data_IF_652578833993
#
_entry.id   IF_652578833993
#
_cell.length_a   1.000
_cell.length_b   1.000
_cell.length_c   1.000
_cell.angle_alpha   90.00
_cell.angle_beta   90.00
_cell.angle_gamma   90.00
#
_symmetry.space_group_name_H-M   'P 1'
#
loop_
_entity.id
_entity.type
_entity.pdbx_description
1 polymer ?
#
# COMPACT_ATOMS: atom_id res chain seq x y z
N UNK A 1 -12.23 4.00 -29.93
CA UNK A 1 -12.36 2.96 -29.14
C UNK A 1 -11.01 3.11 -28.04
N UNK A 2 -9.80 3.88 -27.97
CA UNK A 2 -8.84 4.08 -27.46
C UNK A 2 -9.05 5.05 -25.92
N UNK A 3 -9.32 6.36 -27.18
CA UNK A 3 -9.82 7.04 -26.55
C UNK A 3 -10.82 6.96 -25.10
N UNK A 4 -11.72 6.39 -24.96
CA UNK A 4 -12.64 5.42 -24.13
C UNK A 4 -12.30 4.88 -23.22
N UNK A 5 -11.10 4.03 -23.87
CA UNK A 5 -10.93 3.47 -23.01
C UNK A 5 -9.52 4.20 -21.87
N UNK A 6 -8.58 4.90 -22.47
CA UNK A 6 -8.46 5.74 -21.49
C UNK A 6 -9.11 6.49 -19.96
N UNK A 7 -10.09 7.21 -20.48
CA UNK A 7 -11.46 8.20 -19.83
C UNK A 7 -11.67 6.70 -19.06
N UNK A 8 -11.57 4.96 -19.45
CA UNK A 8 -12.08 4.46 -18.42
C UNK A 8 -11.41 4.14 -17.00
N UNK A 9 -9.96 4.16 -17.93
CA UNK A 9 -8.70 3.92 -16.95
C UNK A 9 -8.48 4.85 -16.21
N UNK A 10 -8.24 6.30 -16.15
CA UNK A 10 -8.04 7.05 -15.42
C UNK A 10 -9.69 7.61 -15.03
N UNK A 11 -10.98 7.31 -14.80
CA UNK A 11 -11.88 7.07 -13.61
C UNK A 11 -11.82 6.34 -12.88
N UNK A 12 -11.57 4.55 -13.33
CA UNK A 12 -11.21 3.67 -12.00
C UNK A 12 -9.95 3.87 -11.25
N UNK A 13 -8.84 4.41 -11.92
CA UNK A 13 -7.39 4.64 -11.42
C UNK A 13 -7.82 5.94 -10.15
N UNK A 14 -8.49 6.72 -10.59
CA UNK A 14 -9.12 7.95 -9.64
C UNK A 14 -10.11 7.44 -8.60
N UNK A 15 -10.76 6.85 -8.89
CA UNK A 15 -11.47 6.20 -8.01
C UNK A 15 -10.37 5.26 -6.94
N UNK A 16 -9.73 4.33 -7.33
CA UNK A 16 -8.98 3.64 -6.55
C UNK A 16 -8.63 4.61 -5.24
N UNK A 17 -7.76 5.30 -6.16
CA UNK A 17 -6.33 6.50 -5.60
C UNK A 17 -7.94 7.22 -4.37
N UNK A 18 -8.85 7.59 -4.31
CA UNK A 18 -9.56 8.46 -3.22
C UNK A 18 -10.08 7.31 -2.32
N UNK A 19 -10.35 5.96 -2.77
CA UNK A 19 -11.04 4.95 -1.93
C UNK A 19 -9.69 4.03 -0.93
N UNK A 20 -8.36 4.04 -1.50
CA UNK A 20 -7.35 3.43 -0.59
C UNK A 20 -7.45 4.33 0.69
N UNK A 21 -7.31 3.37 1.77
CA UNK A 21 -7.16 3.50 2.62
C UNK A 21 -6.08 2.46 3.25
N UNK A 22 -5.14 2.67 3.95
CA UNK A 22 -4.26 1.73 5.00
C UNK A 22 -2.52 1.08 4.08
N UNK A 23 -2.58 1.53 3.06
CA UNK A 23 -1.37 0.89 2.49
C UNK A 23 -1.14 0.29 1.52
N UNK A 24 -0.09 -0.21 0.41
CA UNK A 24 -0.16 -0.99 -0.91
C UNK A 24 -0.75 -2.35 -1.11
N UNK A 25 -0.88 -2.94 0.18
CA UNK A 25 -1.65 -4.24 0.07
C UNK A 25 -2.81 -4.46 0.14
N UNK A 26 -3.31 -3.60 0.54
CA UNK A 26 -4.89 -3.06 -0.15
C UNK A 26 -5.61 -2.41 -0.92
N UNK A 27 -4.55 -1.58 -1.30
CA UNK A 27 -4.57 -1.00 -2.67
C UNK A 27 -4.56 -2.19 -3.73
N UNK A 28 -4.11 -2.90 -3.48
CA UNK A 28 -3.86 -4.45 -4.57
C UNK A 28 -4.95 -5.17 -4.88
N UNK A 29 -5.63 -5.09 -3.87
CA UNK A 29 -6.74 -6.19 -3.96
C UNK A 29 -8.41 -5.09 -4.90
N UNK A 30 -7.76 -3.67 -4.41
CA UNK A 30 -8.68 -2.80 -5.06
C UNK A 30 -8.79 -2.62 -6.49
N UNK A 31 -7.37 -2.65 -7.05
CA UNK A 31 -7.10 -2.59 -8.63
C UNK A 31 -7.10 -3.96 -9.37
N UNK A 32 -6.92 -5.32 -8.30
CA UNK A 32 -7.42 -6.41 -8.70
C UNK A 32 -9.12 -6.58 -9.27
N UNK A 33 -9.93 -6.25 -7.99
CA UNK A 33 -11.12 -6.35 -7.97
C UNK A 33 -11.68 -5.24 -9.04
N UNK A 34 -11.12 -3.85 -9.55
CA UNK A 34 -11.59 -3.63 -11.00
C UNK A 34 -10.79 -3.79 -12.03
N UNK A 35 -9.75 -4.56 -12.64
CA UNK A 35 -8.80 -4.31 -13.33
C UNK A 35 -9.30 -5.59 -14.00
N UNK A 36 -9.17 -6.77 -12.95
CA UNK A 36 -9.23 -8.48 -13.42
C UNK A 36 -10.85 -8.52 -13.73
N UNK A 37 -11.56 -8.54 -12.15
CA UNK A 37 -13.04 -8.94 -12.04
C UNK A 37 -14.31 -7.67 -12.99
N UNK A 38 -13.92 -6.50 -12.56
CA UNK A 38 -15.04 -5.48 -13.67
C UNK A 38 -15.04 -5.55 -14.57
N UNK A 39 -13.96 -5.18 -15.17
CA UNK A 39 -13.43 -4.74 -16.28
C UNK A 39 -13.05 -5.71 -17.06
N UNK A 40 -12.40 -6.92 -16.49
CA UNK A 40 -11.79 -7.69 -17.58
C UNK A 40 -10.15 -7.80 -18.52
N UNK A 41 -9.90 -6.64 -17.96
CA UNK A 41 -8.99 -5.93 -18.83
C UNK A 41 -7.48 -6.62 -19.15
N UNK A 42 -7.48 -7.80 -17.79
CA UNK A 42 -6.33 -8.71 -18.07
C UNK A 42 -6.47 -9.59 -17.32
N UNK A 43 -6.00 -11.20 -17.13
CA UNK A 43 -6.38 -12.09 -16.52
C UNK A 43 -5.42 -11.85 -15.13
N UNK A 44 -5.43 -12.78 -14.39
CA UNK A 44 -4.96 -12.86 -12.81
C UNK A 44 -3.61 -12.98 -13.02
N UNK A 45 -3.34 -13.99 -13.87
CA UNK A 45 -2.01 -14.14 -14.09
C UNK A 45 -1.30 -13.14 -14.09
N UNK A 46 -1.77 -12.61 -15.40
CA UNK A 46 -1.07 -11.76 -15.57
C UNK A 46 -1.05 -10.01 -14.57
N UNK A 47 -1.61 -9.95 -13.66
CA UNK A 47 -1.84 -9.21 -12.70
C UNK A 47 -0.81 -9.60 -11.75
N UNK A 48 -0.75 -10.66 -11.28
CA UNK A 48 0.02 -11.30 -10.50
C UNK A 48 1.68 -11.09 -10.47
N UNK A 49 1.90 -11.27 -12.20
CA UNK A 49 3.48 -10.47 -12.38
C UNK A 49 3.66 -9.39 -12.36
N UNK A 50 2.36 -8.27 -12.46
CA UNK A 50 2.66 -7.12 -12.44
C UNK A 50 2.93 -6.60 -10.65
N UNK A 51 1.98 -7.40 -9.78
CA UNK A 51 2.48 -7.41 -8.54
C UNK A 51 3.31 -7.45 -8.11
N UNK A 52 3.86 -8.86 -8.70
CA UNK A 52 5.24 -8.96 -8.29
C UNK A 52 6.09 -7.72 -8.67
N UNK A 53 6.54 -7.55 -10.38
CA UNK A 53 7.54 -6.52 -10.81
C UNK A 53 6.95 -5.05 -9.95
N UNK A 54 5.96 -4.69 -9.50
CA UNK A 54 5.86 -3.45 -8.76
C UNK A 54 6.51 -4.08 -7.34
N UNK A 55 6.61 -4.90 -7.15
CA UNK A 55 7.09 -5.33 -5.14
C UNK A 55 8.14 -5.05 -5.64
N UNK A 56 9.50 -5.74 -6.68
CA UNK A 56 10.40 -5.11 -6.79
C UNK A 56 11.21 -3.68 -7.48
N UNK A 57 9.87 -3.20 -7.45
CA UNK A 57 10.60 -1.85 -8.21
C UNK A 57 10.31 -0.91 -6.83
N UNK A 58 11.44 -0.40 -6.38
CA UNK A 58 11.20 0.85 -5.62
C UNK A 58 9.98 1.91 -5.80
N UNK A 59 9.35 1.95 -5.02
CA UNK A 59 8.35 3.10 -4.62
C UNK A 59 6.56 2.30 -4.24
N UNK A 60 5.99 3.48 -4.32
CA UNK A 60 4.75 2.86 -3.59
C UNK A 60 4.19 1.85 -4.59
N UNK A 61 3.76 0.26 -3.84
CA UNK A 61 3.63 -0.29 -4.69
C UNK A 61 2.36 -0.55 -5.59
N UNK A 62 1.35 0.54 -4.89
CA UNK A 62 0.25 0.75 -5.89
C UNK A 62 0.08 1.58 -7.39
N UNK A 63 1.27 2.54 -6.53
CA UNK A 63 1.43 3.60 -7.70
C UNK A 63 2.42 2.71 -9.15
N UNK A 64 3.16 1.89 -8.82
CA UNK A 64 4.00 1.12 -9.84
C UNK A 64 3.05 -0.19 -10.46
N UNK A 65 2.19 -0.82 -9.87
CA UNK A 65 1.08 -1.69 -10.49
C UNK A 65 0.33 -0.71 -11.12
N UNK A 66 -0.06 0.56 -10.93
CA UNK A 66 -0.86 1.49 -11.92
C UNK A 66 -0.40 1.87 -13.03
N UNK A 67 1.20 2.16 -12.97
CA UNK A 67 1.80 2.33 -14.11
C UNK A 67 2.06 1.05 -15.04
N UNK A 68 1.89 0.02 -14.41
CA UNK A 68 2.42 -1.39 -15.69
C UNK A 68 0.88 -1.75 -15.68
N UNK A 69 -0.07 -1.60 -15.12
CA UNK A 69 -1.58 -1.86 -15.66
C UNK A 69 -1.86 -0.53 -16.76
N UNK A 70 -1.48 0.54 -16.51
CA UNK A 70 -1.92 1.82 -17.00
C UNK A 70 -1.51 0.96 -19.18
N UNK A 71 0.05 0.60 -19.37
CA UNK A 71 0.71 0.39 -20.15
C UNK A 71 0.19 -0.76 -20.89
N UNK A 72 0.51 -2.04 -20.07
CA UNK A 72 -0.66 -3.38 -20.54
C UNK A 72 -1.70 -3.06 -20.85
N UNK A 73 -2.70 -2.48 -20.41
CA UNK A 73 -4.35 -2.30 -21.01
C UNK A 73 -4.52 -1.80 -22.45
N UNK A 74 -3.60 -0.37 -22.53
CA UNK A 74 -3.35 0.17 -24.05
C UNK A 74 -3.09 -0.14 -24.86
N UNK A 75 -1.78 -1.23 -24.33
CA UNK A 75 -1.09 -2.35 -25.57
C UNK A 75 -1.71 -3.02 -26.06
N UNK A 76 -2.16 -4.09 -25.01
CA UNK A 76 -3.41 -5.22 -25.40
C UNK A 76 -4.69 -4.75 -26.29
N UNK A 77 -4.94 -3.80 -25.70
CA UNK A 77 -6.50 -3.25 -26.64
C UNK A 77 -5.84 -2.28 -28.31
N UNK A 78 -4.76 -3.38 -28.67
CA UNK A 78 -4.19 -2.75 -29.94
C UNK A 78 -3.54 -1.12 -30.16
N UNK A 79 -3.58 -0.63 -28.99
CA UNK A 79 -2.34 0.90 -28.75
C UNK A 79 -1.50 0.59 -29.10
N UNK A 80 -0.42 1.72 -29.78
CA UNK A 80 1.19 1.75 -29.73
C UNK A 80 1.61 1.68 -28.51
N UNK A 81 3.29 1.44 -28.70
CA UNK A 81 3.69 1.73 -27.68
C UNK A 81 4.09 3.47 -26.77
N UNK A 82 3.60 4.28 -27.65
CA UNK A 82 3.53 5.68 -27.46
C UNK A 82 2.41 5.99 -26.49
N UNK A 83 1.11 5.23 -26.94
CA UNK A 83 0.14 5.18 -26.49
C UNK A 83 0.29 4.39 -25.23
N UNK A 84 0.85 3.20 -25.05
CA UNK A 84 0.76 2.50 -23.84
C UNK A 84 1.48 3.37 -22.52
N UNK A 85 2.32 4.04 -22.94
CA UNK A 85 3.05 5.33 -22.19
C UNK A 85 2.22 6.01 -21.87
N UNK A 86 1.46 6.83 -22.57
CA UNK A 86 0.30 7.51 -22.26
C UNK A 86 -0.85 7.09 -21.16
N UNK A 87 -1.31 5.77 -21.43
CA UNK A 87 -1.59 4.75 -20.38
C UNK A 87 -1.35 4.92 -19.30
N UNK A 88 0.22 4.62 -18.97
CA UNK A 88 0.90 4.30 -17.94
C UNK A 88 0.86 6.08 -17.17
N UNK A 89 1.01 7.04 -17.95
CA UNK A 89 1.05 8.46 -17.53
C UNK A 89 -0.46 8.80 -16.77
N UNK A 90 -1.18 7.96 -17.47
CA UNK A 90 -2.24 8.33 -17.57
C UNK A 90 -3.33 7.74 -16.32
N UNK A 91 -2.78 6.52 -15.99
CA UNK A 91 -3.54 5.65 -14.87
C UNK A 91 -2.65 5.99 -13.49
N UNK A 92 -1.38 6.28 -13.29
CA UNK A 92 -0.38 7.01 -12.52
C UNK A 92 -0.77 8.56 -12.16
N UNK A 93 -1.39 8.97 -12.62
CA UNK A 93 -1.21 10.66 -12.56
C UNK A 93 -2.77 10.60 -11.75
N UNK A 94 -3.97 9.42 -12.26
CA UNK A 94 -5.44 9.53 -12.00
C UNK A 94 -5.43 8.47 -10.47
N UNK A 95 -4.38 8.36 -9.56
CA UNK A 95 -4.48 7.35 -8.80
C UNK A 95 -3.68 8.15 -7.91
N UNK A 96 -2.53 9.25 -8.15
CA UNK A 96 -1.90 10.20 -7.34
C UNK A 96 -2.85 11.61 -7.04
N UNK A 97 -3.64 11.67 -8.21
CA UNK A 97 -4.29 13.19 -7.97
C UNK A 97 -5.12 13.69 -6.93
N UNK A 98 -6.17 12.47 -6.49
CA UNK A 98 -7.07 12.64 -5.68
C UNK A 98 -6.33 13.27 -4.31
N UNK A 99 -5.15 12.27 -3.71
CA UNK A 99 -4.65 12.31 -2.86
C UNK A 99 -4.03 13.76 -2.63
N UNK A 100 -3.63 14.36 -4.09
CA UNK A 100 -2.79 15.77 -4.30
C UNK A 100 -3.65 16.42 -3.50
N UNK A 101 -5.11 16.24 -4.34
CA UNK A 101 -6.13 17.44 -4.29
C UNK A 101 -6.40 17.71 -2.75
N UNK A 102 -6.69 16.00 -2.28
CA UNK A 102 -7.10 16.14 -0.68
C UNK A 102 -6.31 17.23 0.12
N UNK A 103 -5.01 16.81 -0.05
CA UNK A 103 -3.73 17.10 1.12
C UNK A 103 -3.74 18.93 0.43
N UNK A 104 -3.74 19.44 -0.93
CA UNK A 104 -3.91 20.90 -0.67
C UNK A 104 -5.08 21.87 -0.66
N UNK A 105 -6.20 21.10 -0.21
CA UNK A 105 -7.30 21.42 0.30
C UNK A 105 -7.36 21.28 1.96
N UNK A 106 -6.34 20.35 1.95
CA UNK A 106 -6.29 20.89 3.68
C UNK A 106 -5.11 21.22 4.02
N UNK A 107 -4.15 21.57 3.41
CA UNK A 107 -3.29 22.81 3.80
C UNK A 107 -3.88 24.19 3.77
N UNK A 108 -5.01 23.88 2.85
CA UNK A 108 -5.40 25.59 2.84
C UNK A 108 -6.49 25.34 3.88
N UNK A 109 -7.41 24.48 4.45
CA UNK A 109 -7.87 24.75 5.70
C UNK A 109 -7.18 24.73 6.40
N UNK A 110 -6.18 24.21 6.48
CA UNK A 110 -5.23 24.09 7.73
C UNK A 110 -4.68 25.60 8.19
N UNK A 111 -4.03 26.09 6.98
CA UNK A 111 -3.46 27.76 7.29
C UNK A 111 -4.62 28.63 8.21
N UNK A 112 -5.72 28.35 7.50
CA UNK A 112 -7.55 29.40 8.34
C UNK A 112 -7.81 28.74 9.59
N UNK A 113 -7.64 27.66 9.80
CA UNK A 113 -8.53 27.27 11.20
C UNK A 113 -7.08 27.02 12.21
N UNK A 114 -5.84 26.58 12.41
CA UNK A 114 -4.90 26.44 12.82
C UNK A 114 -5.02 26.94 14.02
N UNK A 115 -5.61 28.40 14.16
CA UNK A 115 -5.95 28.82 15.47
C UNK A 115 -7.04 28.63 15.98
N UNK A 116 -7.89 27.49 15.39
CA UNK A 116 -9.03 27.44 16.38
C UNK A 116 -9.38 26.30 17.47
N UNK A 117 -9.80 26.68 18.68
CA UNK A 117 -9.64 25.54 19.22
C UNK A 117 -10.57 24.28 19.11
N UNK A 118 -11.67 24.62 18.32
CA UNK A 118 -12.32 22.59 17.75
C UNK A 118 -11.46 22.28 16.93
N UNK A 119 -10.12 22.61 16.14
CA UNK A 119 -9.51 22.22 15.26
C UNK A 119 -8.38 21.29 16.10
N UNK A 120 -8.16 22.43 16.97
CA UNK A 120 -6.99 21.72 17.88
C UNK A 120 -7.40 20.66 18.60
N UNK A 121 -8.77 20.81 19.09
CA UNK A 121 -9.28 19.76 19.37
C UNK A 121 -9.23 18.13 18.80
N UNK A 122 -9.96 18.58 17.37
CA UNK A 122 -9.73 17.23 16.53
C UNK A 122 -8.69 16.90 16.31
N UNK A 123 -7.20 17.61 16.15
CA UNK A 123 -5.74 17.14 15.94
C UNK A 123 -5.47 16.87 17.44
N UNK A 124 -5.47 16.72 18.53
CA UNK A 124 -5.68 16.24 19.54
C UNK A 124 -6.21 14.62 19.58
N UNK A 125 -7.26 14.47 19.10
CA UNK A 125 -7.78 12.91 19.22
C UNK A 125 -6.96 12.03 17.80
N UNK A 126 -6.72 13.23 16.44
CA UNK A 126 -6.42 11.88 16.02
C UNK A 126 -4.72 11.85 15.66
N UNK A 127 -4.00 12.56 16.67
CA UNK A 127 -2.46 12.61 17.13
C UNK A 127 -2.15 11.11 17.09
N UNK A 128 -3.18 10.36 18.73
CA UNK A 128 -2.65 8.73 18.83
C UNK A 128 -3.29 8.03 17.72
N UNK A 129 -4.18 8.04 16.78
CA UNK A 129 -4.39 7.51 15.91
C UNK A 129 -3.46 6.71 14.80
N UNK A 130 -2.63 7.72 14.62
CA UNK A 130 -0.94 7.88 13.64
C UNK A 130 -0.55 6.48 14.50
N UNK A 131 0.10 6.53 15.23
CA UNK A 131 0.51 5.16 16.51
C UNK A 131 -0.23 3.84 16.55
N UNK A 132 -1.47 4.58 16.72
CA UNK A 132 -2.64 3.18 17.10
C UNK A 132 -2.43 2.27 15.38
N UNK A 133 -2.54 3.06 14.15
CA UNK A 133 -2.56 2.38 12.81
C UNK A 133 -1.32 1.42 12.85
N UNK A 134 0.12 2.67 12.88
CA UNK A 134 1.20 1.55 12.78
C UNK A 134 1.34 0.43 13.83
N UNK A 135 0.54 0.54 15.33
CA UNK A 135 0.94 -0.53 16.49
C UNK A 135 0.20 -1.62 15.37
N UNK A 136 -1.60 -1.67 14.96
CA UNK A 136 -2.22 -2.57 14.07
C UNK A 136 -1.40 -3.04 13.35
N UNK A 137 -0.86 -2.38 12.19
CA UNK A 137 -0.18 -2.59 10.99
C UNK A 137 0.87 -3.74 11.44
N UNK A 138 1.42 -3.35 12.38
CA UNK A 138 2.76 -4.38 12.97
C UNK A 138 2.34 -5.87 13.77
N UNK A 139 1.06 -5.50 14.68
CA UNK A 139 0.16 -6.71 14.61
C UNK A 139 -0.30 -7.40 13.74
N UNK A 140 -0.56 -7.35 12.51
CA UNK A 140 -0.99 -7.66 11.41
C UNK A 140 -0.02 -8.44 10.50
N UNK A 141 1.41 -7.59 10.38
CA UNK A 141 2.59 -8.60 10.33
C UNK A 141 3.13 -9.47 10.83
N UNK A 142 2.78 -9.35 12.66
CA UNK A 142 3.37 -10.54 13.35
C UNK A 142 2.29 -11.73 13.28
N UNK A 143 1.13 -11.84 13.52
CA UNK A 143 0.49 -12.74 13.11
C UNK A 143 -0.60 -12.66 12.09
N UNK A 144 -0.69 -13.94 11.60
CA UNK A 144 -1.53 -14.34 10.20
C UNK A 144 -3.63 -14.35 11.12
N UNK A 145 -3.89 -13.17 10.61
CA UNK A 145 -5.17 -13.49 10.63
C UNK A 145 -6.19 -13.34 9.55
N UNK A 146 -6.57 -15.02 9.89
CA UNK A 146 -7.15 -15.66 8.29
C UNK A 146 -8.70 -14.91 8.72
N UNK A 147 -9.61 -13.58 8.37
CA UNK A 147 -10.46 -13.57 8.25
C UNK A 147 -11.44 -14.53 7.54
N UNK A 148 -11.69 -15.83 8.18
CA UNK A 148 -12.45 -16.65 7.31
C UNK A 148 -13.91 -16.04 7.00
N UNK A 149 -14.78 -15.82 6.04
CA UNK A 149 -15.84 -15.26 5.28
C UNK A 149 -16.71 -14.98 6.38
N UNK A 150 -17.15 -13.84 6.49
CA UNK A 150 -18.07 -13.19 6.75
C UNK A 150 -19.76 -14.38 6.43
N UNK A 151 -20.77 -14.81 6.79
CA UNK A 151 -21.27 -14.08 8.14
C UNK A 151 -21.17 -14.58 9.49
N UNK A 152 -20.52 -14.53 10.65
CA UNK A 152 -20.76 -14.97 11.76
C UNK A 152 -19.57 -15.03 12.25
N UNK A 153 -19.03 -14.22 13.31
CA UNK A 153 -17.88 -14.68 14.10
C UNK A 153 -17.71 -15.81 14.58
N UNK A 154 -16.73 -16.88 13.81
CA UNK A 154 -16.54 -18.27 14.63
C UNK A 154 -14.85 -18.47 14.23
N UNK A 155 -14.04 -18.33 15.41
CA UNK A 155 -12.74 -18.57 14.97
C UNK A 155 -11.92 -17.32 14.49
N UNK A 156 -11.47 -16.39 15.47
CA UNK A 156 -10.22 -15.87 15.83
C UNK A 156 -9.10 -16.76 16.21
N UNK A 157 -8.25 -17.22 14.79
CA UNK A 157 -7.58 -17.96 15.27
C UNK A 157 -5.76 -17.26 14.82
N UNK A 158 -5.95 -16.72 16.11
CA UNK A 158 -4.25 -15.97 15.74
C UNK A 158 -3.11 -16.89 16.15
N UNK A 159 -2.73 -16.72 14.12
CA UNK A 159 -1.32 -17.57 14.33
C UNK A 159 0.07 -17.03 14.33
N UNK A 160 1.07 -16.99 14.83
CA UNK A 160 1.90 -16.68 14.21
C UNK A 160 2.65 -16.99 12.36
N UNK A 161 2.83 -15.57 12.16
CA UNK A 161 3.22 -15.59 10.83
C UNK A 161 4.76 -16.55 10.47
N UNK A 162 4.60 -17.79 10.26
CA UNK A 162 5.77 -18.27 9.97
C UNK A 162 6.86 -18.04 9.26
N UNK A 163 6.38 -17.47 8.24
CA UNK A 163 6.98 -17.24 7.55
C UNK A 163 8.09 -15.59 7.98
N UNK A 164 7.48 -15.53 8.87
CA UNK A 164 8.57 -13.84 9.26
C UNK A 164 9.20 -13.84 10.15
N UNK A 165 8.41 -15.49 11.74
CA UNK A 165 9.19 -15.63 12.85
C UNK A 165 9.87 -17.53 12.55
N UNK A 166 10.13 -17.57 11.50
CA UNK A 166 10.21 -19.53 11.44
C UNK A 166 11.06 -20.28 12.78
N UNK A 167 12.35 -19.50 13.66
CA UNK A 167 12.71 -19.78 14.60
C UNK A 167 13.20 -18.57 15.64
N UNK A 168 13.37 -19.17 16.54
CA UNK A 168 14.10 -18.67 18.06
C UNK A 168 15.15 -17.68 17.87
N UNK A 169 15.58 -17.45 16.69
CA UNK A 169 16.53 -16.64 16.10
C UNK A 169 16.37 -15.48 15.59
N UNK A 170 14.98 -15.30 14.98
CA UNK A 170 14.14 -14.35 14.41
C UNK A 170 13.38 -13.67 15.23
N UNK A 171 12.80 -14.04 16.74
CA UNK A 171 12.45 -13.57 18.24
C UNK A 171 13.92 -13.05 19.02
N UNK A 172 14.99 -13.55 18.60
CA UNK A 172 16.45 -12.95 19.48
C UNK A 172 16.35 -11.58 18.87
N UNK A 173 16.52 -11.61 17.23
CA UNK A 173 17.12 -10.48 16.68
C UNK A 173 15.78 -9.56 16.72
N UNK A 174 14.47 -9.80 16.61
CA UNK A 174 13.39 -8.93 17.06
C UNK A 174 13.67 -7.89 18.39
N UNK A 175 13.93 -8.94 19.68
CA UNK A 175 14.03 -8.85 20.76
C UNK A 175 14.80 -7.51 20.75
N UNK A 176 16.04 -8.06 20.28
CA UNK A 176 17.72 -7.39 20.05
C UNK A 176 17.05 -5.67 19.13
N UNK A 177 16.23 -5.88 18.41
CA UNK A 177 16.33 -4.83 17.48
C UNK A 177 15.37 -3.88 18.23
N UNK A 178 14.30 -4.47 18.82
CA UNK A 178 13.07 -3.41 19.78
C UNK A 178 14.27 -2.64 21.11
N UNK A 179 15.06 -3.55 21.84
CA UNK A 179 16.16 -2.91 22.45
C UNK A 179 16.73 -1.51 22.05
N UNK A 180 17.50 -2.37 21.04
CA UNK A 180 18.35 -1.04 20.01
C UNK A 180 17.52 0.25 19.71
N UNK A 181 16.82 0.05 19.24
CA UNK A 181 15.65 1.19 19.10
C UNK A 181 15.40 2.11 20.47
N UNK A 182 14.40 1.45 21.44
CA UNK A 182 13.87 1.91 22.50
C UNK A 182 14.73 2.17 23.68
N UNK A 183 16.20 1.60 24.11
CA UNK A 183 17.20 1.70 24.89
C UNK A 183 18.14 2.77 24.31
N UNK A 184 18.33 2.19 23.14
CA UNK A 184 19.50 3.17 22.19
C UNK A 184 19.72 4.28 21.95
N UNK A 185 18.07 4.38 21.30
CA UNK A 185 17.38 5.06 20.15
C UNK A 185 18.27 5.16 19.32
N UNK A 186 18.84 4.09 18.67
CA UNK A 186 19.05 3.73 17.25
C UNK A 186 18.04 3.73 16.30
N UNK A 187 18.65 4.95 15.04
CA UNK A 187 17.62 4.86 13.61
C UNK A 187 17.13 3.47 13.24
N UNK A 188 16.46 3.31 12.30
CA UNK A 188 15.78 2.67 11.91
C UNK A 188 16.97 2.15 10.88
N UNK A 189 17.43 2.74 9.97
CA UNK A 189 18.38 2.30 9.07
C UNK A 189 19.38 1.46 9.42
N UNK A 190 20.21 1.83 10.42
CA UNK A 190 21.07 0.71 11.18
C UNK A 190 20.73 -0.54 11.62
N UNK A 191 19.26 -0.45 12.01
CA UNK A 191 18.78 -1.66 12.33
C UNK A 191 18.75 -2.54 11.36
N UNK A 192 17.77 -1.78 10.08
CA UNK A 192 17.77 -2.74 9.17
C UNK A 192 19.17 -3.22 8.33
N UNK A 193 19.98 -2.50 8.47
CA UNK A 193 21.70 -2.67 8.08
C UNK A 193 22.09 -3.95 9.02
N UNK A 194 21.68 -3.62 9.89
CA UNK A 194 22.21 -4.77 10.69
C UNK A 194 21.61 -6.29 11.08
N UNK A 195 20.21 -5.94 10.43
CA UNK A 195 19.05 -7.17 10.39
C UNK A 195 19.67 -7.97 9.45
N UNK A 196 19.35 -7.12 8.16
CA UNK A 196 20.56 -7.74 7.11
C UNK A 196 21.44 -8.84 7.03
N UNK A 197 22.36 -8.14 7.76
CA UNK A 197 23.99 -8.93 7.93
C UNK A 197 24.01 -9.93 8.84
N UNK A 198 23.40 -9.34 9.84
CA UNK A 198 22.81 -10.96 11.14
C UNK A 198 21.81 -11.69 10.38
N UNK A 199 21.18 -11.66 9.63
CA UNK A 199 20.15 -12.40 8.98
C UNK A 199 21.04 -13.83 7.77
N UNK A 200 21.75 -12.98 7.08
CA UNK A 200 23.03 -13.18 6.14
C UNK A 200 23.96 -14.37 6.84
N UNK A 201 24.26 -14.20 8.18
CA UNK A 201 25.27 -14.87 9.35
C UNK A 201 24.45 -16.55 9.65
N UNK A 202 23.31 -15.81 10.44
CA UNK A 202 21.97 -16.75 10.63
C UNK A 202 21.40 -17.94 9.95
N UNK A 203 21.24 -17.34 8.21
CA UNK A 203 20.66 -18.02 7.50
C UNK A 203 21.17 -18.11 6.61
#
# INVERSE_FOLDING_TARGET
>A
MLTGLILQLFATFFVIGLFTFGGGYAMLSLIQGQVVVAHGWMAESTFTDIVAISQMTPGPIGINCATYVGYDVVVKAGGSHLLGIIGSFTATAAIVLPSFIIVLALARFYMKFRDNAFFDGVMSWLRPAVPGLIGAAAIILMFDTEWAGLPGFSAFDISIVTENFPDWKSWALFGAALIASMKFKVGPIPIILAGGVAGLLLY
#
